data_IF_189135157908
#
_entry.id   IF_189135157908
#
_cell.length_a   1.000
_cell.length_b   1.000
_cell.length_c   1.000
_cell.angle_alpha   90.00
_cell.angle_beta   90.00
_cell.angle_gamma   90.00
#
_symmetry.space_group_name_H-M   'P 1'
#
loop_
_entity.id
_entity.type
_entity.pdbx_description
1 polymer ?
#
# COMPACT_ATOMS: atom_id res chain seq x y z
N UNK A 1 -5.27 -1.93 -24.04
CA UNK A 1 -4.61 -1.25 -22.73
C UNK A 1 -6.17 -0.36 -21.97
N UNK A 2 -6.51 -0.64 -21.25
CA UNK A 2 -7.55 0.34 -20.74
C UNK A 2 -6.49 1.53 -20.21
N UNK A 3 -7.30 2.42 -20.75
CA UNK A 3 -7.15 3.96 -20.00
C UNK A 3 -7.26 4.01 -18.70
N UNK A 4 -7.72 3.63 -18.14
CA UNK A 4 -8.12 3.63 -16.67
C UNK A 4 -7.24 3.17 -15.75
N UNK A 5 -6.24 3.67 -15.35
CA UNK A 5 -5.46 2.85 -14.43
C UNK A 5 -6.04 1.61 -13.44
N UNK A 6 -5.23 1.07 -13.29
CA UNK A 6 -6.15 -0.65 -11.95
C UNK A 6 -6.55 0.22 -10.78
N UNK A 7 -7.97 0.66 -11.22
CA UNK A 7 -8.22 1.10 -9.83
C UNK A 7 -8.23 0.71 -8.49
N UNK A 8 -7.35 0.75 -7.54
CA UNK A 8 -6.94 0.20 -6.22
C UNK A 8 -8.09 0.10 -5.14
N UNK A 9 -8.67 -0.90 -4.68
CA UNK A 9 -9.88 -1.15 -4.67
C UNK A 9 -9.76 -0.31 -2.77
N UNK A 10 -10.59 0.84 -2.62
CA UNK A 10 -10.20 1.88 -1.41
C UNK A 10 -10.11 1.03 -0.15
N UNK A 11 -10.42 0.02 -0.03
CA UNK A 11 -10.30 -0.73 1.18
C UNK A 11 -8.84 -1.26 1.38
N UNK A 12 -8.10 -1.40 0.55
CA UNK A 12 -6.78 -1.84 0.19
C UNK A 12 -5.57 -0.81 0.84
N UNK A 13 -6.40 0.49 0.43
CA UNK A 13 -5.27 1.83 0.55
C UNK A 13 -6.04 2.02 2.17
N UNK A 14 -7.09 2.06 2.87
CA UNK A 14 -7.10 2.21 4.29
C UNK A 14 -6.55 1.49 4.95
N UNK A 15 -6.12 -0.12 4.56
CA UNK A 15 -5.42 -0.99 5.53
C UNK A 15 -4.06 -0.57 5.89
N UNK A 16 -3.55 0.26 4.54
CA UNK A 16 -2.03 1.22 4.76
C UNK A 16 -2.15 2.20 5.43
N UNK A 17 -3.53 2.95 5.66
CA UNK A 17 -3.88 4.92 6.33
C UNK A 17 -4.25 4.51 7.48
N UNK A 18 -4.63 3.14 8.17
CA UNK A 18 -5.06 2.75 9.85
C UNK A 18 -3.69 2.28 10.40
N UNK A 19 -2.83 1.58 9.23
CA UNK A 19 -2.08 0.86 10.32
C UNK A 19 -0.85 1.88 11.13
N UNK A 20 -0.50 1.36 12.69
CA UNK A 20 0.01 1.62 13.61
C UNK A 20 1.41 1.81 13.16
N UNK A 21 1.86 2.57 14.44
CA UNK A 21 3.56 2.88 13.73
C UNK A 21 4.28 1.09 14.17
N UNK A 22 4.53 0.33 13.52
CA UNK A 22 5.43 -0.35 13.53
C UNK A 22 6.45 -0.90 14.70
N UNK A 23 6.27 -1.15 15.94
CA UNK A 23 6.99 -1.54 17.02
C UNK A 23 8.17 -2.67 16.55
N UNK A 24 7.87 -3.38 15.54
CA UNK A 24 9.24 -4.05 15.02
C UNK A 24 10.02 -4.58 13.80
N UNK A 25 11.38 -4.82 13.53
CA UNK A 25 11.41 -5.37 12.12
C UNK A 25 11.04 -5.97 11.47
N UNK A 26 10.07 -7.39 12.16
CA UNK A 26 9.06 -8.07 10.92
C UNK A 26 8.41 -6.77 10.56
N UNK A 27 7.36 -6.24 11.26
CA UNK A 27 6.31 -5.52 10.95
C UNK A 27 6.97 -4.16 9.96
N UNK A 28 8.10 -3.87 10.15
CA UNK A 28 8.18 -2.73 8.96
C UNK A 28 8.77 -3.88 7.76
N UNK A 29 9.61 -4.58 7.54
CA UNK A 29 9.46 -5.20 6.54
C UNK A 29 8.14 -5.60 5.91
N UNK A 30 6.97 -6.26 6.70
CA UNK A 30 5.58 -6.28 6.03
C UNK A 30 4.76 -5.25 5.00
N UNK A 31 5.61 -3.82 6.26
CA UNK A 31 4.77 -3.01 5.79
C UNK A 31 5.45 -2.53 4.20
N UNK A 32 6.51 -2.05 4.17
CA UNK A 32 7.34 -2.27 3.40
C UNK A 32 7.36 -2.93 2.05
N UNK A 33 6.94 -4.54 2.19
CA UNK A 33 6.43 -5.37 1.08
C UNK A 33 5.37 -4.76 0.50
N UNK A 34 4.13 -4.47 1.63
CA UNK A 34 3.21 -4.28 1.27
C UNK A 34 2.70 -2.61 0.61
N UNK A 35 3.33 -1.68 0.67
CA UNK A 35 3.61 -0.23 0.16
C UNK A 35 3.91 -0.18 -0.93
N UNK A 36 5.07 -1.48 -1.33
CA UNK A 36 6.18 -1.69 -2.62
C UNK A 36 4.84 -2.20 -3.24
N UNK A 37 3.93 -2.96 -3.41
CA UNK A 37 2.95 -3.18 -4.09
C UNK A 37 2.20 -2.41 -4.80
N UNK A 38 1.68 -1.20 -3.76
CA UNK A 38 1.23 -0.13 -4.12
C UNK A 38 1.38 1.18 -4.81
N UNK A 39 2.75 1.39 -4.57
CA UNK A 39 3.60 2.34 -5.29
C UNK A 39 3.45 2.69 -6.23
N UNK A 40 3.06 1.53 -7.51
CA UNK A 40 2.19 1.54 -8.91
C UNK A 40 1.42 2.32 -8.60
N UNK A 41 0.35 2.44 -8.14
CA UNK A 41 -0.87 3.30 -7.80
C UNK A 41 -1.25 4.11 -7.38
N UNK A 42 0.37 5.17 -6.68
CA UNK A 42 0.06 6.34 -6.23
C UNK A 42 1.05 7.31 -7.30
N UNK A 43 -0.10 8.25 -7.16
CA UNK A 43 0.70 9.55 -8.40
C UNK A 43 1.98 10.07 -8.37
N UNK A 44 2.44 10.04 -8.95
CA UNK A 44 4.33 11.07 -8.35
C UNK A 44 4.10 12.71 -7.48
#
# INVERSE_FOLDING_TARGET
>A
ISSGGISVDPAKVEAVLEWGTPESVTEIRSFLGLAGYYRRFIES
#
